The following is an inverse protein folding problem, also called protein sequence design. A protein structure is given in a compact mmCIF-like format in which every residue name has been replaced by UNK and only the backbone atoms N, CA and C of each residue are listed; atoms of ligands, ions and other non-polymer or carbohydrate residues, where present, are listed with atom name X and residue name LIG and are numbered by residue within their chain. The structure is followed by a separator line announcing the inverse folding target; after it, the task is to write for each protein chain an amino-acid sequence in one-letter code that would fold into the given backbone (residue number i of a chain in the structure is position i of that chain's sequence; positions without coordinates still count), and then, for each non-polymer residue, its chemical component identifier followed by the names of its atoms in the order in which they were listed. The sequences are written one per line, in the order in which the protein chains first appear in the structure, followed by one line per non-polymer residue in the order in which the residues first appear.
data_IF_949679300416
#
_entry.id   IF_949679300416
#
_cell.length_a   1.000
_cell.length_b   1.000
_cell.length_c   1.000
_cell.angle_alpha   90.00
_cell.angle_beta   90.00
_cell.angle_gamma   90.00
#
_symmetry.space_group_name_H-M   'P 1'
#
loop_
_entity.id
_entity.type
_entity.pdbx_description
1 polymer ?
#
# COMPACT_ATOMS: atom_id res chain seq x y z
N UNK A 1 12.47 -1.46 -0.73
CA UNK A 1 11.28 -1.96 -1.17
C UNK A 1 11.03 -3.33 -1.08
N UNK A 2 9.81 -3.70 -1.53
CA UNK A 2 9.72 -5.39 -1.74
C UNK A 2 9.91 -5.58 -3.20
N UNK A 3 10.29 -6.42 -3.25
CA UNK A 3 10.91 -6.91 -4.89
C UNK A 3 9.63 -7.07 -5.89
N UNK A 4 8.60 -7.50 -5.48
CA UNK A 4 7.35 -7.57 -6.04
C UNK A 4 6.57 -6.24 -6.35
N UNK A 5 7.00 -4.90 -6.31
CA UNK A 5 6.43 -3.79 -6.16
C UNK A 5 7.29 -2.95 -7.05
N UNK A 6 7.05 -2.15 -7.95
CA UNK A 6 7.86 -1.79 -8.51
C UNK A 6 8.12 0.06 -8.16
N UNK A 7 9.23 0.49 -8.53
CA UNK A 7 10.22 1.57 -7.99
C UNK A 7 8.81 2.73 -8.28
N UNK A 8 8.09 2.51 -9.22
CA UNK A 8 7.17 3.82 -9.73
C UNK A 8 5.84 3.76 -8.34
N UNK A 9 5.87 2.85 -7.63
CA UNK A 9 4.55 2.65 -7.10
C UNK A 9 4.62 3.79 -5.85
N UNK A 10 3.63 3.72 -5.21
CA UNK A 10 3.05 4.78 -4.36
C UNK A 10 2.44 4.54 -3.30
N UNK A 11 2.81 5.13 -2.24
CA UNK A 11 2.51 4.70 -0.26
C UNK A 11 1.09 5.17 -0.49
N UNK A 12 0.32 4.33 0.27
CA UNK A 12 -1.10 5.27 0.05
C UNK A 12 -1.84 4.63 1.62
N UNK A 13 -2.03 5.28 2.06
CA UNK A 13 -3.05 4.85 3.57
C UNK A 13 -4.57 4.46 3.24
N UNK A 14 -5.09 3.37 4.12
CA UNK A 14 -6.50 3.82 3.97
C UNK A 14 -6.73 3.15 5.03
N UNK A 15 -8.15 4.26 5.78
CA UNK A 15 -8.49 3.73 6.78
C UNK A 15 -9.64 2.56 7.21
N UNK A 16 -9.81 1.62 7.60
CA UNK A 16 -10.94 0.55 7.62
C UNK A 16 -11.39 0.64 9.17
N UNK A 17 -12.54 0.64 9.63
CA UNK A 17 -12.78 0.32 11.03
C UNK A 17 -11.67 1.01 12.17
N UNK A 18 -11.52 2.48 11.97
CA UNK A 18 -10.76 2.97 12.60
C UNK A 18 -9.26 2.42 12.52
N UNK A 19 -8.69 1.53 11.80
CA UNK A 19 -7.34 1.19 12.00
C UNK A 19 -7.07 1.61 10.10
N UNK A 20 -5.58 2.31 10.30
CA UNK A 20 -4.97 2.75 9.24
C UNK A 20 -4.24 1.74 8.29
N UNK A 21 -4.12 1.62 7.41
CA UNK A 21 -2.67 0.25 6.59
C UNK A 21 -2.19 1.28 5.26
N UNK A 22 -1.09 0.73 5.21
CA UNK A 22 -0.56 1.13 4.61
C UNK A 22 -0.13 0.44 3.52
N UNK A 23 -0.69 1.06 1.84
CA UNK A 23 -0.87 0.07 0.79
C UNK A 23 0.19 0.91 -0.10
N UNK A 24 0.88 -0.38 -0.84
CA UNK A 24 1.20 -0.03 -2.29
C UNK A 24 0.99 0.07 -3.46
N UNK A 25 0.70 1.21 -4.20
CA UNK A 25 0.00 1.29 -5.27
C UNK A 25 0.41 1.82 -6.63
N UNK A 26 0.00 1.26 -7.73
CA UNK A 26 1.09 1.44 -8.95
C UNK A 26 -0.13 1.52 -10.40
N UNK A 27 0.41 1.42 -11.21
CA UNK A 27 -0.62 1.20 -12.73
C UNK A 27 0.36 0.69 -13.73
N UNK A 28 -0.41 -0.49 -13.83
CA UNK A 28 0.24 -1.11 -14.53
C UNK A 28 -0.48 -1.55 -16.24
N UNK A 29 -0.36 -0.99 -17.34
CA UNK A 29 -1.47 -0.79 -18.37
C UNK A 29 -2.57 -0.04 -17.96
N UNK A 30 -3.50 -1.02 -18.11
CA UNK A 30 -5.03 -0.69 -18.18
C UNK A 30 -5.42 -1.13 -16.80
N UNK A 31 -4.70 -1.47 -15.56
CA UNK A 31 -4.93 -1.62 -14.49
C UNK A 31 -4.54 -1.17 -13.30
N UNK A 32 -4.57 -0.78 -11.96
CA UNK A 32 -4.33 -0.26 -10.98
C UNK A 32 -3.93 -1.48 -9.57
N UNK A 33 -2.94 -1.66 -9.61
CA UNK A 33 -2.45 -2.90 -8.34
C UNK A 33 -2.52 -2.03 -7.27
N UNK A 34 -2.20 -3.12 -6.04
CA UNK A 34 -1.84 -2.25 -4.95
C UNK A 34 -1.76 -4.21 -4.26
N UNK A 35 -0.35 -3.89 -3.13
CA UNK A 35 -0.25 -4.75 -2.23
C UNK A 35 -0.06 -4.00 -0.91
N UNK A 36 -0.65 -5.10 0.27
CA UNK A 36 -0.51 -4.53 1.21
C UNK A 36 1.05 -4.66 2.21
N UNK A 37 1.18 -3.38 2.49
CA UNK A 37 2.62 -3.08 3.39
C UNK A 37 2.45 -3.54 5.17
N UNK A 38 1.61 -2.88 5.26
CA UNK A 38 1.26 -3.14 6.98
C UNK A 38 0.38 -2.14 7.84
N UNK A 39 0.38 -2.31 9.20
CA UNK A 39 -0.84 -1.08 9.64
C UNK A 39 0.22 0.60 10.03
N UNK A 40 -0.61 1.65 9.72
CA UNK A 40 0.21 2.63 10.49
C UNK A 40 0.05 2.87 11.77
N UNK A 41 -0.59 2.49 12.25
CA UNK A 41 -0.84 2.72 13.90
C UNK A 41 -0.39 0.98 14.34
N UNK A 42 0.92 1.26 15.38
CA UNK A 42 1.66 0.32 15.75
C UNK A 42 1.77 0.36 17.29
N UNK A 43 0.62 -0.11 17.75
CA UNK A 43 0.43 -0.16 18.77
C UNK A 43 1.92 -0.97 19.40
N UNK A 44 2.05 -0.57 20.34
CA UNK A 44 3.40 -0.05 20.99
C UNK A 44 3.80 -0.90 21.70
#
# INVERSE_FOLDING_TARGET
MPEDVPSKASLTVKEINDNRYYYWQWREGDQIKSKYKGPVNKSE
#
